data_IF_363333671659
#
_entry.id   IF_363333671659
#
_cell.length_a   1.000
_cell.length_b   1.000
_cell.length_c   1.000
_cell.angle_alpha   90.00
_cell.angle_beta   90.00
_cell.angle_gamma   90.00
#
_symmetry.space_group_name_H-M   'P 1'
#
loop_
_entity.id
_entity.type
_entity.pdbx_description
1 polymer ?
#
# COMPACT_ATOMS: atom_id res chain seq x y z
N UNK A 1 6.95 4.14 4.44
CA UNK A 1 6.70 3.08 3.95
C UNK A 1 8.46 2.80 3.33
N UNK A 2 9.10 1.82 3.53
CA UNK A 2 10.56 1.37 3.20
C UNK A 2 10.19 0.51 2.10
N UNK A 3 9.26 -0.63 2.14
CA UNK A 3 8.84 -1.84 0.81
C UNK A 3 7.59 -1.87 0.79
N UNK A 4 6.68 -0.57 0.01
CA UNK A 4 5.66 -0.84 -0.42
C UNK A 4 5.28 -1.85 -1.35
N UNK A 5 4.06 -2.65 -1.13
CA UNK A 5 3.77 -3.42 -2.21
C UNK A 5 2.50 -2.67 -2.83
N UNK A 6 2.19 -2.35 -3.93
CA UNK A 6 1.17 -1.59 -4.65
C UNK A 6 0.24 -2.70 -4.49
N UNK A 7 -1.53 -2.95 -4.27
CA UNK A 7 -2.43 -3.64 -4.69
C UNK A 7 -3.24 -2.87 -5.61
N UNK A 8 -3.59 -3.44 -6.21
CA UNK A 8 -4.80 -2.58 -7.16
C UNK A 8 -6.06 -3.61 -6.79
N UNK A 9 -7.16 -3.26 -6.20
CA UNK A 9 -8.62 -3.49 -5.83
C UNK A 9 -9.50 -3.23 -6.62
N UNK A 10 -9.69 -4.15 -7.83
CA UNK A 10 -10.98 -4.00 -8.09
C UNK A 10 -12.62 -3.87 -7.69
N UNK A 11 -13.37 -3.20 -7.76
CA UNK A 11 -14.46 -3.10 -7.57
C UNK A 11 -15.27 -4.89 -8.01
N UNK A 12 -15.43 -5.48 -7.14
CA UNK A 12 -16.26 -7.04 -7.15
C UNK A 12 -17.88 -6.84 -7.12
N UNK A 13 -18.99 -7.48 -8.00
CA UNK A 13 -20.08 -7.84 -7.91
C UNK A 13 -20.28 -8.51 -6.43
N UNK A 14 -19.07 -8.79 -6.10
CA UNK A 14 -19.27 -9.07 -4.50
C UNK A 14 -19.35 -8.29 -3.46
N UNK A 15 -18.58 -7.73 -3.17
CA UNK A 15 -18.42 -6.82 -2.33
C UNK A 15 -18.08 -5.64 -2.80
N UNK A 16 -18.45 -4.83 -2.19
CA UNK A 16 -18.21 -2.91 -1.83
C UNK A 16 -16.75 -2.69 -1.01
N UNK A 17 -16.39 -2.05 -1.13
CA UNK A 17 -14.91 -2.08 0.02
C UNK A 17 -14.90 -0.26 0.13
N UNK A 18 -14.33 0.02 1.37
CA UNK A 18 -13.81 1.37 1.44
C UNK A 18 -12.86 1.15 1.95
N UNK A 19 -11.99 2.19 2.36
CA UNK A 19 -10.23 2.03 2.63
C UNK A 19 -10.06 1.55 4.23
N UNK A 20 -11.38 1.94 5.01
CA UNK A 20 -11.11 1.32 6.51
C UNK A 20 -11.54 0.07 6.21
N UNK A 21 -12.34 -0.52 5.85
CA UNK A 21 -12.79 -1.37 5.33
C UNK A 21 -11.70 -3.34 5.36
N UNK A 22 -10.78 -1.90 3.92
CA UNK A 22 -9.93 -2.86 3.73
C UNK A 22 -8.56 -2.60 4.25
N UNK A 23 -8.36 -1.55 4.60
CA UNK A 23 -7.17 -1.21 5.75
C UNK A 23 -7.33 -2.61 7.25
N UNK A 24 -8.68 -2.98 7.80
CA UNK A 24 -8.96 -3.47 8.79
C UNK A 24 -8.62 -4.72 8.65
N UNK A 25 -9.10 -5.40 7.29
CA UNK A 25 -8.99 -6.83 6.51
C UNK A 25 -6.86 -7.08 6.40
N UNK A 26 -6.60 -6.11 5.76
CA UNK A 26 -5.01 -5.88 5.85
C UNK A 26 -4.27 -5.95 6.80
N UNK A 27 -4.82 -5.37 7.98
CA UNK A 27 -3.80 -5.34 9.43
C UNK A 27 -3.41 -6.47 10.11
N UNK A 28 -3.93 -7.94 9.56
CA UNK A 28 -3.50 -9.17 10.33
C UNK A 28 -2.50 -9.26 9.52
N UNK A 29 -1.93 -8.46 8.24
CA UNK A 29 -0.92 -9.07 7.57
C UNK A 29 0.04 -7.72 7.34
N UNK A 30 -0.23 -6.68 7.37
CA UNK A 30 0.94 -5.69 7.23
C UNK A 30 0.51 -4.59 8.65
N UNK A 31 1.05 -3.74 9.63
CA UNK A 31 0.79 -2.60 9.91
C UNK A 31 0.55 -1.43 9.59
N UNK A 32 0.51 -1.28 8.38
CA UNK A 32 0.68 -0.27 7.37
C UNK A 32 -0.02 -0.28 6.07
N UNK A 33 -0.92 0.30 6.09
CA UNK A 33 -1.60 0.81 4.84
C UNK A 33 -2.28 2.15 4.54
N UNK A 34 -1.79 2.32 3.29
CA UNK A 34 -1.70 3.42 2.78
C UNK A 34 -2.66 3.54 1.28
N UNK A 35 -3.42 4.92 1.17
CA UNK A 35 -3.82 5.21 -0.07
C UNK A 35 -3.42 6.76 -0.59
N UNK A 36 -3.78 7.05 -2.38
CA UNK A 36 -3.87 7.71 -2.77
C UNK A 36 -4.66 8.47 -3.00
N UNK A 37 -5.30 9.51 -3.41
CA UNK A 37 -6.83 9.66 -3.95
C UNK A 37 -6.89 9.77 -4.99
N UNK A 38 -5.95 10.28 -5.87
CA UNK A 38 -5.71 10.24 -7.38
C UNK A 38 -5.55 9.34 -8.37
N UNK A 39 -5.59 7.53 -6.97
CA UNK A 39 -5.61 6.33 -7.74
C UNK A 39 -6.41 5.73 -6.52
N UNK A 40 -7.59 5.69 -6.55
CA UNK A 40 -8.71 5.29 -5.74
C UNK A 40 -8.58 3.48 -5.30
N UNK A 41 -8.47 3.04 -6.43
CA UNK A 41 -8.50 1.61 -6.46
C UNK A 41 -7.32 0.78 -6.30
N UNK A 42 -5.85 1.75 -5.93
CA UNK A 42 -4.53 1.71 -5.37
C UNK A 42 -4.30 1.78 -3.70
N UNK A 43 -4.09 0.90 -3.18
CA UNK A 43 -3.56 0.36 -1.61
C UNK A 43 -2.51 -0.15 -1.82
N UNK A 44 -1.53 0.83 -0.83
CA UNK A 44 0.19 0.45 -0.36
C UNK A 44 -0.05 0.07 0.65
N UNK A 45 0.22 -1.34 1.05
CA UNK A 45 1.09 -2.34 2.24
C UNK A 45 2.65 -2.31 2.45
N UNK A 46 2.68 -2.35 3.86
CA UNK A 46 4.33 -2.19 4.35
C UNK A 46 4.49 -3.74 4.32
N UNK A 47 5.63 -4.27 3.54
CA UNK A 47 6.17 -5.09 3.07
C UNK A 47 7.70 -5.39 4.53
N UNK A 48 8.15 -4.39 5.31
CA UNK A 48 9.09 -4.17 5.79
C UNK A 48 9.26 -4.98 7.20
N UNK A 49 8.61 -5.67 7.56
CA UNK A 49 8.30 -7.02 8.58
C UNK A 49 8.42 -8.34 8.16
N UNK A 50 8.28 -8.81 6.59
CA UNK A 50 8.26 -9.83 5.77
C UNK A 50 9.60 -10.63 6.40
N UNK A 51 10.37 -10.40 6.47
CA UNK A 51 11.77 -10.54 6.81
C UNK A 51 11.69 -11.34 8.38
N UNK A 52 11.60 -10.50 9.39
CA UNK A 52 11.00 -11.03 10.48
C UNK A 52 9.91 -11.91 10.88
N UNK A 53 9.14 -12.44 9.92
CA UNK A 53 8.08 -13.29 9.85
C UNK A 53 8.86 -14.27 9.28
N UNK A 54 10.07 -14.66 8.72
CA UNK A 54 10.51 -15.50 7.60
C UNK A 54 10.29 -15.90 6.31
N UNK A 55 9.32 -15.10 6.00
CA UNK A 55 8.75 -15.19 4.55
C UNK A 55 9.56 -14.34 3.30
N UNK A 56 9.48 -14.88 2.35
CA UNK A 56 9.76 -14.34 1.21
C UNK A 56 8.74 -13.15 0.91
N UNK A 57 9.44 -11.79 -0.10
CA UNK A 57 8.58 -11.14 -0.53
C UNK A 57 7.75 -11.76 -1.51
N UNK A 58 7.72 -12.87 -2.34
CA UNK A 58 6.90 -13.50 -3.26
C UNK A 58 5.91 -14.31 -2.23
N UNK A 59 6.41 -15.20 -1.34
CA UNK A 59 5.77 -15.75 0.05
C UNK A 59 4.59 -14.55 0.53
N UNK A 60 4.69 -13.74 0.72
CA UNK A 60 3.83 -12.37 1.24
C UNK A 60 3.09 -11.81 0.63
N UNK A 61 3.45 -11.41 -0.35
CA UNK A 61 2.33 -11.81 -1.80
C UNK A 61 1.18 -12.25 -2.22
N UNK A 62 1.52 -13.54 -1.83
CA UNK A 62 1.10 -14.79 -2.28
C UNK A 62 0.23 -14.46 -1.30
N UNK A 63 0.06 -14.93 0.32
CA UNK A 63 -0.51 -14.30 1.25
C UNK A 63 -1.80 -13.51 1.07
N UNK A 64 -0.82 -11.93 1.13
CA UNK A 64 -1.89 -11.17 0.81
C UNK A 64 -2.73 -11.42 -0.42
N UNK A 65 -2.89 -12.06 -1.42
CA UNK A 65 -3.39 -12.01 -2.74
C UNK A 65 -4.75 -12.81 -2.06
N UNK A 66 -4.41 -14.17 -1.38
CA UNK A 66 -4.93 -15.40 -1.19
C UNK A 66 -5.91 -14.49 -0.14
N UNK A 67 -5.01 -13.84 0.94
CA UNK A 67 -6.38 -13.52 1.89
C UNK A 67 -7.32 -12.58 1.35
N UNK A 68 -7.27 -11.71 0.66
CA UNK A 68 -8.04 -10.71 0.10
C UNK A 68 -9.26 -11.49 -1.23
N UNK A 69 -8.55 -12.61 -1.56
CA UNK A 69 -9.53 -13.48 -2.23
C UNK A 69 -10.23 -14.27 -1.35
N UNK A 70 -9.99 -14.99 -0.26
CA UNK A 70 -11.06 -15.06 0.59
C UNK A 70 -11.79 -14.09 1.33
N UNK A 71 -11.58 -13.16 1.14
CA UNK A 71 -12.85 -12.43 1.38
C UNK A 71 -13.30 -11.40 0.16
N UNK A 72 -13.36 -12.33 -0.79
CA UNK A 72 -14.20 -12.10 -1.77
C UNK A 72 -13.81 -10.40 -2.91
N UNK A 73 -11.91 -9.75 -2.56
CA UNK A 73 -11.68 -8.81 -3.45
C UNK A 73 -11.24 -9.54 -4.60
N UNK A 74 -11.39 -8.94 -5.42
CA UNK A 74 -10.79 -9.18 -7.03
C UNK A 74 -9.13 -8.04 -6.92
N UNK A 75 -8.17 -8.62 -6.64
CA UNK A 75 -6.97 -7.52 -6.58
C UNK A 75 -5.80 -8.39 -7.47
N UNK A 76 -4.70 -7.61 -7.56
CA UNK A 76 -3.24 -7.89 -7.66
C UNK A 76 -2.53 -6.95 -7.40
N UNK A 77 -1.04 -7.38 -7.51
CA UNK A 77 -0.07 -6.82 -6.90
C UNK A 77 1.30 -6.80 -7.62
N UNK A 78 1.76 -5.48 -7.10
CA UNK A 78 3.59 -5.64 -7.86
C UNK A 78 4.12 -5.04 -7.02
N UNK A 79 5.41 -5.24 -6.75
CA UNK A 79 6.69 -4.86 -5.73
C UNK A 79 7.91 -4.65 -6.51
N UNK A 80 8.86 -4.23 -5.78
CA UNK A 80 10.46 -4.00 -6.40
C UNK A 80 10.83 -2.78 -7.04
N UNK A 81 10.16 -2.10 -7.91
CA UNK A 81 10.53 -0.64 -8.00
C UNK A 81 9.87 0.29 -7.65
N UNK A 82 9.48 1.72 -7.76
CA UNK A 82 9.20 2.97 -7.10
C UNK A 82 7.66 2.36 -7.22
N UNK A 83 7.26 3.43 -6.03
CA UNK A 83 6.10 3.09 -5.00
C UNK A 83 4.62 3.59 -6.26
N UNK A 84 5.24 4.48 -7.41
CA UNK A 84 4.25 4.99 -8.26
C UNK A 84 4.47 4.26 -9.41
N UNK A 85 5.54 3.64 -9.97
CA UNK A 85 5.56 2.64 -10.43
C UNK A 85 5.09 1.09 -10.54
N UNK A 86 5.11 0.91 -9.04
CA UNK A 86 4.18 -0.49 -8.77
C UNK A 86 2.76 -0.21 -9.58
N UNK A 87 2.17 0.73 -8.78
CA UNK A 87 1.23 1.62 -8.63
C UNK A 87 0.21 1.31 -10.36
N UNK A 88 1.18 1.42 -11.32
CA UNK A 88 0.89 1.66 -12.44
C UNK A 88 0.29 0.50 -13.14
N UNK A 89 1.66 -0.05 -12.75
CA UNK A 89 1.64 -1.98 -13.08
C UNK A 89 1.09 -2.79 -12.66
N UNK A 90 0.25 -2.70 -11.73
CA UNK A 90 -0.38 -3.23 -10.82
C UNK A 90 -1.85 -2.95 -11.67
N UNK A 91 -2.15 -1.74 -11.78
CA UNK A 91 -3.43 -2.08 -12.88
C UNK A 91 -3.23 -2.98 -14.12
N UNK A 92 -2.86 -3.75 -14.83
CA UNK A 92 -2.10 -4.45 -15.52
C UNK A 92 -2.18 -5.51 -15.52
N UNK A 93 -1.74 -6.03 -13.97
CA UNK A 93 -1.81 -7.50 -13.56
C UNK A 93 -3.23 -7.95 -13.29
N UNK A 94 -3.47 -9.48 -14.19
CA UNK A 94 -4.49 -10.07 -13.82
C UNK A 94 -4.99 -10.21 -12.34
N UNK A 95 -6.27 -10.36 -12.00
CA UNK A 95 -6.67 -10.85 -11.01
C UNK A 95 -6.35 -11.76 -10.35
N UNK A 96 -6.08 -12.11 -9.09
CA UNK A 96 -5.18 -13.29 -8.72
C UNK A 96 -3.87 -13.02 -8.32
N UNK A 97 -3.23 -12.13 -9.39
CA UNK A 97 -1.69 -12.08 -9.54
C UNK A 97 -1.08 -11.34 -9.33
N UNK A 98 0.40 -11.61 -8.73
CA UNK A 98 1.39 -10.76 -8.40
C UNK A 98 2.59 -10.83 -9.26
N UNK A 99 2.94 -9.37 -9.16
CA UNK A 99 4.52 -9.64 -10.02
C UNK A 99 5.49 -8.66 -9.28
N UNK A 100 6.78 -9.11 -9.44
CA UNK A 100 8.11 -8.29 -8.87
C UNK A 100 8.58 -8.07 -9.89
N UNK A 101 8.94 -6.41 -9.78
CA UNK A 101 9.83 -5.99 -11.27
C UNK A 101 10.76 -5.17 -10.18
N UNK A 102 12.23 -5.86 -10.70
CA UNK A 102 13.70 -5.02 -10.18
C UNK A 102 13.51 -3.85 -10.98
N UNK A 103 14.15 -2.45 -10.17
CA UNK A 103 14.36 -1.32 -10.70
C UNK A 103 15.14 -1.40 -12.23
N UNK A 104 15.84 -2.04 -12.76
CA UNK A 104 16.77 -1.96 -13.64
C UNK A 104 15.78 -2.01 -14.66
N UNK A 105 14.61 -3.03 -14.69
CA UNK A 105 13.68 -3.19 -15.80
C UNK A 105 12.12 -2.51 -15.63
N UNK A 106 12.21 -1.72 -14.53
CA UNK A 106 11.17 -0.80 -14.61
C UNK A 106 10.87 0.20 -15.81
N UNK A 107 11.72 0.41 -16.56
CA UNK A 107 11.96 1.14 -17.64
C UNK A 107 11.19 0.50 -18.95
N UNK A 108 10.96 -0.70 -19.20
CA UNK A 108 11.07 -1.66 -20.20
C UNK A 108 9.47 -1.94 -19.58
N UNK A 109 9.08 -2.15 -18.26
CA UNK A 109 7.82 -2.62 -18.06
C UNK A 109 6.84 -1.44 -17.94
N UNK A 110 7.32 -0.31 -17.80
CA UNK A 110 6.45 0.81 -17.72
C UNK A 110 6.36 1.60 -19.39
N UNK A 111 7.20 1.63 -20.26
CA UNK A 111 7.49 2.34 -21.06
C UNK A 111 6.48 1.92 -22.24
N UNK A 112 5.83 0.32 -21.97
CA UNK A 112 5.13 -0.10 -22.92
C UNK A 112 3.12 0.20 -22.37
N UNK A 113 3.15 1.07 -21.29
CA UNK A 113 2.25 1.31 -20.63
C UNK A 113 1.39 2.37 -21.34
N UNK A 114 -0.03 2.56 -22.03
CA UNK A 114 -0.66 3.43 -22.39
C UNK A 114 -0.71 4.68 -21.34
N UNK A 115 -0.81 5.69 -22.00
CA UNK A 115 -0.70 7.30 -21.98
C UNK A 115 -1.57 7.55 -20.68
N UNK A 116 -3.14 6.91 -21.24
CA UNK A 116 -3.72 7.22 -20.00
C UNK A 116 -3.80 6.67 -18.68
N UNK A 117 -2.69 5.14 -18.22
CA UNK A 117 -2.60 5.07 -17.21
C UNK A 117 -1.79 6.25 -16.43
N UNK A 118 -1.79 7.25 -16.64
CA UNK A 118 -1.10 8.51 -15.94
C UNK A 118 -2.55 9.35 -15.36
N UNK A 119 -3.34 9.17 -15.92
CA UNK A 119 -4.79 9.81 -15.50
C UNK A 119 -4.26 11.07 -15.66
N UNK A 120 -4.04 11.74 -16.70
CA UNK A 120 -3.97 13.13 -16.33
C UNK A 120 -5.56 14.01 -17.45
N UNK A 121 -6.46 13.64 -17.20
CA UNK A 121 -7.68 13.65 -17.78
C UNK A 121 -7.58 13.82 -19.61
N UNK A 122 -8.69 13.58 -19.73
CA UNK A 122 -9.35 13.18 -21.20
C UNK A 122 -8.55 14.03 -22.14
N UNK A 123 -9.00 15.20 -21.64
CA UNK A 123 -8.47 16.43 -23.07
C UNK A 123 -6.84 16.46 -23.40
N UNK A 124 -6.15 16.56 -22.03
CA UNK A 124 -4.70 15.98 -22.09
C UNK A 124 -4.04 15.04 -22.96
N UNK A 125 -4.76 13.49 -22.74
CA UNK A 125 -4.45 12.49 -23.23
C UNK A 125 -4.50 12.28 -24.37
N UNK A 126 -5.89 13.35 -24.89
CA UNK A 126 -6.23 13.05 -26.59
C UNK A 126 -5.07 13.83 -27.17
N UNK A 127 -4.90 15.20 -26.41
CA UNK A 127 -3.57 16.14 -27.01
C UNK A 127 -2.58 15.30 -27.26
N UNK A 128 -2.10 14.61 -26.09
CA UNK A 128 -0.82 13.78 -26.25
C UNK A 128 -0.83 12.54 -27.34
N UNK A 129 -1.96 11.74 -27.35
CA UNK A 129 -2.22 11.04 -28.36
C UNK A 129 -2.29 11.25 -30.15
N UNK A 130 -2.98 12.84 -30.37
CA UNK A 130 -2.89 13.29 -31.72
C UNK A 130 -1.23 13.86 -31.65
N UNK A 131 -0.88 13.70 -30.98
CA UNK A 131 0.91 14.22 -31.11
C UNK A 131 1.56 12.86 -31.45
N UNK A 132 1.04 11.59 -31.55
CA UNK A 132 1.48 10.47 -31.74
C UNK A 132 2.25 9.41 -30.22
N UNK A 133 1.87 10.23 -29.09
CA UNK A 133 2.46 9.58 -27.89
C UNK A 133 1.54 8.91 -27.46
N UNK A 134 1.46 7.61 -27.83
CA UNK A 134 0.40 6.53 -27.14
C UNK A 134 1.35 5.54 -25.83
N UNK A 135 2.62 5.99 -25.25
CA UNK A 135 2.66 4.71 -25.02
C UNK A 135 3.76 5.79 -23.96
N UNK A 136 3.93 5.35 -22.78
CA UNK A 136 4.75 6.11 -21.39
C UNK A 136 6.37 6.19 -22.04
N UNK A 137 6.98 5.06 -23.11
CA UNK A 137 8.21 5.32 -23.35
C UNK A 137 7.81 6.46 -24.52
N UNK A 138 7.12 6.47 -25.33
CA UNK A 138 6.74 8.09 -26.18
C UNK A 138 6.97 9.51 -25.45
N UNK A 139 6.41 9.62 -24.25
CA UNK A 139 7.03 10.72 -23.31
C UNK A 139 8.72 10.52 -23.47
N UNK A 140 9.48 9.83 -23.70
CA UNK A 140 11.22 10.56 -23.88
C UNK A 140 11.54 10.97 -25.09
N UNK A 141 10.45 10.83 -26.03
CA UNK A 141 11.03 11.49 -27.36
C UNK A 141 10.50 12.88 -27.49
N UNK A 142 9.93 13.47 -26.65
CA UNK A 142 9.58 15.04 -26.18
C UNK A 142 11.01 15.50 -25.13
N UNK A 143 11.06 17.17 -25.52
CA UNK A 143 11.97 17.43 -24.14
C UNK A 143 10.98 17.49 -22.90
N UNK A 144 12.02 17.03 -21.88
CA UNK A 144 10.53 17.19 -20.54
C UNK A 144 9.87 18.83 -20.27
N UNK A 145 10.43 20.13 -20.50
CA UNK A 145 10.17 21.19 -20.27
C UNK A 145 9.37 21.50 -21.16
N UNK A 146 9.33 21.05 -22.44
CA UNK A 146 8.08 21.03 -23.80
C UNK A 146 6.70 20.51 -23.18
N UNK A 147 6.66 19.18 -22.53
CA UNK A 147 5.56 18.57 -21.98
C UNK A 147 5.42 19.35 -20.54
N UNK A 148 6.15 19.61 -20.10
CA UNK A 148 5.98 20.39 -18.85
C UNK A 148 4.87 22.18 -18.87
N UNK A 149 5.54 22.31 -20.12
CA UNK A 149 5.22 23.46 -19.99
C UNK A 149 4.00 23.70 -21.33
N UNK A 150 3.10 22.97 -21.95
CA UNK A 150 1.99 22.43 -22.57
C UNK A 150 1.08 21.74 -21.21
N UNK A 151 1.72 20.94 -20.34
CA UNK A 151 0.13 19.90 -19.50
C UNK A 151 0.20 20.21 -18.22
N UNK A 152 1.13 21.17 -18.04
CA UNK A 152 1.24 21.38 -16.55
C UNK A 152 1.79 20.93 -15.34
N UNK A 153 1.10 21.40 -14.03
CA UNK A 153 1.83 20.30 -12.81
C UNK A 153 1.53 19.37 -12.91
N UNK A 154 0.05 18.66 -13.59
CA UNK A 154 -0.14 17.04 -13.42
C UNK A 154 0.82 16.59 -13.77
N UNK A 155 1.06 16.22 -14.98
CA UNK A 155 2.28 15.79 -15.59
C UNK A 155 3.40 15.89 -15.44
N UNK A 156 3.89 17.17 -14.65
CA UNK A 156 5.08 17.20 -14.03
C UNK A 156 5.05 16.18 -12.69
N UNK A 157 4.31 16.35 -11.94
CA UNK A 157 4.14 15.77 -10.73
C UNK A 157 4.19 14.24 -11.00
N UNK A 158 3.72 13.84 -12.23
CA UNK A 158 3.25 12.38 -12.57
C UNK A 158 5.03 11.93 -12.95
N UNK A 159 5.73 12.59 -13.43
CA UNK A 159 7.08 12.27 -14.25
C UNK A 159 8.00 12.81 -12.85
N UNK A 160 8.00 13.43 -11.99
CA UNK A 160 8.64 12.99 -10.50
C UNK A 160 7.83 11.68 -9.52
N UNK A 161 7.41 11.64 -10.04
CA UNK A 161 6.61 10.30 -9.44
C UNK A 161 6.98 8.62 -9.83
N UNK A 162 7.52 8.74 -11.09
CA UNK A 162 7.86 7.86 -11.96
C UNK A 162 9.34 7.63 -11.61
N UNK A 163 9.97 9.12 -11.38
CA UNK A 163 11.66 9.04 -11.30
C UNK A 163 11.78 8.64 -9.54
N UNK A 164 10.92 8.55 -9.03
CA UNK A 164 11.03 7.62 -7.37
C UNK A 164 10.82 8.83 -6.59
N UNK A 165 9.94 9.80 -6.68
CA UNK A 165 9.47 10.91 -5.71
C UNK A 165 8.22 10.07 -4.79
N UNK A 166 7.84 10.06 -3.81
CA UNK A 166 6.96 8.73 -3.44
C UNK A 166 5.25 9.94 -3.38
N UNK A 167 4.65 9.48 -3.48
CA UNK A 167 3.01 10.45 -3.23
C UNK A 167 3.03 10.83 -2.13
N UNK A 168 1.98 11.60 -1.84
CA UNK A 168 1.51 12.02 -0.67
C UNK A 168 0.59 11.19 -0.01
N UNK A 169 1.18 10.52 0.78
CA UNK A 169 0.58 9.03 1.36
C UNK A 169 -0.44 9.30 2.03
N UNK A 170 -1.89 9.37 2.23
CA UNK A 170 -2.87 9.46 3.58
C UNK A 170 -2.77 8.21 4.06
N UNK A 171 -1.92 7.69 5.35
CA UNK A 171 -1.78 6.18 6.05
C UNK A 171 -3.36 6.23 6.73
N UNK A 172 -3.70 5.00 6.41
CA UNK A 172 -4.88 4.57 7.42
C UNK A 172 -4.86 4.26 8.88
N UNK A 173 -4.90 4.68 9.58
CA UNK A 173 -5.19 4.28 11.21
C UNK A 173 -6.24 3.42 11.51
N UNK A 174 -6.14 2.31 12.47
CA UNK A 174 -6.91 1.40 12.62
C UNK A 174 -7.76 2.09 13.71
N UNK A 175 -9.27 1.51 13.60
CA UNK A 175 -10.31 2.40 14.05
C UNK A 175 -10.23 2.09 15.53
N UNK A 176 -10.04 1.02 15.69
CA UNK A 176 -10.37 0.02 17.20
C UNK A 176 -8.53 0.03 17.73
N UNK A 177 -8.39 0.44 18.91
CA UNK A 177 -7.24 0.48 19.56
C UNK A 177 -7.84 -0.41 20.58
N UNK A 178 -7.05 -1.40 20.96
CA UNK A 178 -7.42 -2.42 22.17
C UNK A 178 -6.76 -1.68 23.14
N UNK A 179 -7.72 -1.43 24.29
CA UNK A 179 -7.28 -0.38 24.91
C UNK A 179 -7.78 -1.55 26.11
N UNK A 180 -7.04 -1.88 27.59
CA UNK A 180 -7.27 -2.56 28.70
C UNK A 180 -6.88 -1.43 29.73
N UNK A 181 -7.56 -1.18 30.64
CA UNK A 181 -7.14 -0.90 31.74
C UNK A 181 -6.86 -1.58 33.26
N UNK A 182 -5.60 -1.66 33.85
CA UNK A 182 -5.44 -1.99 34.94
C UNK A 182 -5.77 -1.08 36.12
N UNK A 183 -6.49 -1.21 36.83
CA UNK A 183 -6.99 -0.74 37.88
C UNK A 183 -6.50 -0.72 39.38
N UNK A 184 -5.35 -0.61 39.95
CA UNK A 184 -4.78 -0.63 40.75
C UNK A 184 -5.64 0.31 42.05
N UNK A 185 -5.76 -0.94 43.07
CA UNK A 185 -6.04 0.05 44.61
C UNK A 185 -5.55 0.16 45.81
N UNK A 186 -4.77 -0.62 45.59
CA UNK A 186 -3.16 -0.32 46.53
C UNK A 186 -2.26 0.18 46.20
N UNK A 187 -1.71 1.00 47.04
CA UNK A 187 -0.12 1.35 46.71
C UNK A 187 0.82 0.40 46.38
N UNK A 188 1.53 0.98 45.27
CA UNK A 188 2.55 0.09 44.77
C UNK A 188 3.94 0.52 45.28
N UNK A 189 4.34 0.04 45.87
CA UNK A 189 5.92 0.31 46.78
C UNK A 189 7.56 -0.11 46.06
N UNK A 190 6.85 -1.13 45.47
CA UNK A 190 8.09 -1.68 44.88
C UNK A 190 7.72 -1.82 43.32
N UNK A 191 8.91 -1.28 41.91
CA UNK A 191 9.04 -1.20 40.76
C UNK A 191 8.91 -2.78 40.71
N UNK A 192 8.97 -4.02 41.20
CA UNK A 192 9.13 -5.69 40.84
C UNK A 192 7.67 -5.35 40.59
N UNK A 193 6.70 -4.93 41.67
CA UNK A 193 5.49 -5.11 41.74
C UNK A 193 4.70 -4.67 40.35
N UNK A 194 5.17 -3.75 39.77
CA UNK A 194 4.58 -2.83 38.88
C UNK A 194 4.65 -3.43 37.56
N UNK A 195 6.27 -4.01 37.47
CA UNK A 195 6.42 -4.78 36.19
C UNK A 195 5.93 -5.71 35.85
N UNK A 196 5.51 -6.76 37.28
CA UNK A 196 5.37 -7.90 37.66
C UNK A 196 3.72 -7.78 36.31
N UNK A 197 2.55 -6.81 36.72
CA UNK A 197 1.24 -6.81 36.94
C UNK A 197 1.38 -5.88 35.47
N UNK A 198 2.40 -5.20 35.07
CA UNK A 198 2.35 -4.57 33.95
C UNK A 198 2.57 -6.26 32.33
N UNK A 199 3.32 -6.59 32.88
CA UNK A 199 3.94 -7.81 31.74
C UNK A 199 2.50 -8.88 32.08
N UNK A 200 1.98 -9.10 32.91
CA UNK A 200 0.91 -9.86 33.42
C UNK A 200 -0.65 -9.30 31.91
N UNK A 201 -0.49 -8.28 32.27
CA UNK A 201 -1.98 -7.18 31.36
C UNK A 201 -1.25 -6.83 29.83
N UNK A 202 -0.21 -6.94 29.68
CA UNK A 202 0.26 -7.10 28.02
C UNK A 202 0.53 -8.88 27.42
N UNK A 203 0.64 -9.75 28.21
CA UNK A 203 0.25 -10.92 27.96
C UNK A 203 -1.16 -11.17 27.86
N UNK A 204 -1.91 -10.86 28.93
CA UNK A 204 -3.43 -11.27 28.52
C UNK A 204 -3.96 -10.54 27.55
N UNK A 205 -3.65 -9.26 27.34
CA UNK A 205 -3.94 -8.74 26.23
C UNK A 205 -3.46 -8.80 24.63
N UNK A 206 -2.31 -9.94 24.78
CA UNK A 206 -1.62 -10.62 23.34
C UNK A 206 -2.25 -11.28 23.10
N UNK A 207 -2.96 -12.16 24.21
CA UNK A 207 -3.65 -13.05 24.37
C UNK A 207 -5.09 -13.01 23.53
N UNK A 208 -6.07 -11.99 24.23
CA UNK A 208 -6.89 -12.00 23.43
C UNK A 208 -6.99 -11.31 22.21
N UNK A 209 -6.09 -10.59 21.70
CA UNK A 209 -5.51 -9.98 20.01
C UNK A 209 -5.79 -11.19 19.30
N UNK A 210 -4.83 -12.31 20.20
CA UNK A 210 -4.39 -13.70 19.26
C UNK A 210 -5.86 -14.36 19.04
N UNK A 211 -6.45 -14.15 19.87
CA UNK A 211 -7.60 -15.15 19.72
C UNK A 211 -8.59 -14.30 19.09
N UNK A 212 -8.62 -13.28 18.58
CA UNK A 212 -9.16 -12.57 17.25
C UNK A 212 -8.80 -12.56 15.95
N UNK A 213 -7.31 -13.29 16.46
CA UNK A 213 -6.68 -13.09 15.04
C UNK A 213 -5.91 -12.51 14.29
N UNK A 214 -5.82 -10.87 15.65
CA UNK A 214 -4.97 -9.55 15.48
C UNK A 214 -3.53 -9.54 15.99
N UNK A 215 -2.52 -9.11 15.51
CA UNK A 215 -1.30 -8.55 16.36
C UNK A 215 -0.87 -7.40 16.63
N UNK A 216 -0.62 -7.49 17.39
CA UNK A 216 -0.23 -6.21 17.94
C UNK A 216 1.10 -5.85 17.38
N UNK A 217 1.11 -4.35 17.05
CA UNK A 217 2.22 -3.92 16.41
C UNK A 217 3.16 -2.57 17.44
N UNK A 218 2.34 -2.30 18.06
CA UNK A 218 2.77 -1.24 19.21
C UNK A 218 2.23 -1.06 20.56
N UNK A 219 2.88 -0.74 21.96
CA UNK A 219 2.21 -0.65 23.07
C UNK A 219 2.67 1.01 23.51
N UNK A 220 1.67 1.48 23.95
CA UNK A 220 1.58 2.54 24.72
C UNK A 220 0.99 2.43 26.13
N UNK A 221 2.05 2.78 26.84
CA UNK A 221 1.67 2.67 28.61
C UNK A 221 1.64 3.94 28.93
N UNK A 222 0.40 4.49 29.11
CA UNK A 222 0.05 5.73 29.93
C UNK A 222 -0.22 5.97 31.04
#
# INVERSE_FOLDING_TARGET
MQCPVALNIKESTLRSWTYQSLAHDLYALSPKVAYWDELPQIVWVEATQTPLQGLSMTAFAARLINHLSQLNYDSSAVWGCTPYACALLAQHVPNGRFMMIKSKHQPGALGSLPIQTLNLGSEAEQSLTRLGLSCLRDLKKVPRHALESRYGSALKIRLKMLSGKTPDWHLITPQEKHIQALIIEDEIIHLESLLFLTKSTIESSLLDLATQGLACHEFILS
#
